data_IF_201103754323
#
_entry.id   IF_201103754323
#
_cell.length_a   1.000
_cell.length_b   1.000
_cell.length_c   1.000
_cell.angle_alpha   90.00
_cell.angle_beta   90.00
_cell.angle_gamma   90.00
#
_symmetry.space_group_name_H-M   'P 1'
#
loop_
_entity.id
_entity.type
_entity.pdbx_description
1 polymer ?
#
# COMPACT_ATOMS: atom_id res chain seq x y z
N UNK A 1 -17.26 -0.19 -15.25
CA UNK A 1 -17.19 -1.47 -14.84
C UNK A 1 -15.73 -1.57 -13.43
N UNK A 2 -17.26 -1.55 -12.55
CA UNK A 2 -16.41 -1.47 -10.44
C UNK A 2 -15.33 -3.03 -10.55
N UNK A 3 -14.34 -2.76 -11.64
CA UNK A 3 -13.29 -3.59 -10.85
C UNK A 3 -13.36 -4.16 -8.91
N UNK A 4 -14.02 -4.80 -8.52
CA UNK A 4 -13.86 -5.02 -7.12
C UNK A 4 -12.22 -5.15 -7.04
N UNK A 5 -11.88 -4.60 -5.84
CA UNK A 5 -10.53 -4.99 -5.08
C UNK A 5 -10.22 -6.72 -5.22
N UNK A 6 -10.97 -7.35 -4.73
CA UNK A 6 -11.20 -8.74 -5.24
C UNK A 6 -10.82 -9.56 -6.58
N UNK A 7 -11.49 -8.70 -7.74
CA UNK A 7 -11.31 -9.53 -8.97
C UNK A 7 -10.09 -8.71 -9.76
N UNK A 8 -9.50 -7.67 -9.41
CA UNK A 8 -8.58 -7.06 -10.65
C UNK A 8 -7.12 -7.68 -10.58
N UNK A 9 -7.20 -7.65 -11.56
CA UNK A 9 -5.47 -8.46 -11.65
C UNK A 9 -4.73 -7.74 -11.39
N UNK A 10 -4.82 -6.81 -10.78
CA UNK A 10 -3.65 -5.76 -9.99
C UNK A 10 -2.97 -6.21 -9.00
N UNK A 11 -2.25 -5.85 -8.83
CA UNK A 11 -0.90 -6.61 -7.33
C UNK A 11 -1.69 -5.96 -6.49
N UNK A 12 -1.78 -6.86 -5.25
CA UNK A 12 -2.34 -6.29 -3.62
C UNK A 12 -0.97 -6.66 -2.92
N UNK A 13 -1.10 -5.67 -2.15
CA UNK A 13 -0.47 -5.49 -1.16
C UNK A 13 -1.18 -4.98 0.47
N UNK A 14 -0.39 -5.08 1.88
CA UNK A 14 -0.74 -4.82 2.70
C UNK A 14 0.48 -3.59 2.98
N UNK A 15 0.17 -2.25 3.63
CA UNK A 15 1.47 -1.62 4.47
C UNK A 15 2.03 -2.42 6.12
N UNK A 16 3.33 -2.51 5.57
CA UNK A 16 3.89 -3.07 6.92
C UNK A 16 4.78 -2.01 7.30
N UNK A 17 5.14 -0.93 7.07
CA UNK A 17 5.42 0.16 8.04
C UNK A 17 5.05 1.31 6.87
N UNK A 18 5.55 2.81 7.68
CA UNK A 18 5.19 4.10 7.16
C UNK A 18 6.40 4.34 7.63
N UNK A 19 6.88 5.51 6.75
CA UNK A 19 7.89 6.38 6.83
C UNK A 19 7.40 7.57 6.79
N UNK A 20 8.28 9.25 6.83
CA UNK A 20 8.17 10.08 6.82
C UNK A 20 7.25 10.47 5.10
N UNK A 21 7.94 10.03 4.49
CA UNK A 21 7.31 10.13 2.81
C UNK A 21 7.63 8.88 2.18
N UNK A 22 7.34 7.56 2.74
CA UNK A 22 7.06 6.63 2.24
C UNK A 22 6.64 5.40 2.73
N UNK A 23 6.50 4.32 2.19
CA UNK A 23 5.53 3.32 3.25
C UNK A 23 6.46 1.67 2.41
N UNK A 24 6.17 0.88 3.57
CA UNK A 24 6.60 -0.32 2.99
C UNK A 24 5.64 -1.31 2.63
N UNK A 25 5.25 -1.59 1.84
CA UNK A 25 4.44 -2.33 1.45
C UNK A 25 4.70 -4.06 1.07
N UNK A 26 3.91 -5.32 1.62
CA UNK A 26 4.37 -6.35 1.57
C UNK A 26 3.10 -6.93 0.41
N UNK A 27 3.52 -7.69 -0.29
CA UNK A 27 2.68 -8.26 -1.37
C UNK A 27 1.97 -9.18 -0.88
N UNK A 28 0.70 -9.13 -1.50
CA UNK A 28 0.27 -10.41 -0.64
C UNK A 28 0.33 -11.96 -0.61
N UNK A 29 0.76 -12.28 -2.42
CA UNK A 29 1.26 -12.96 -3.31
C UNK A 29 2.92 -13.66 -2.83
N UNK A 30 3.47 -12.52 -3.48
CA UNK A 30 4.96 -13.14 -3.22
C UNK A 30 5.49 -12.78 -1.70
N UNK A 31 4.82 -12.10 -1.11
CA UNK A 31 5.23 -11.78 0.52
C UNK A 31 6.93 -10.96 0.44
N UNK A 32 6.71 -10.45 -1.26
CA UNK A 32 8.04 -9.32 -1.00
C UNK A 32 7.88 -8.01 -0.23
N UNK A 33 8.87 -7.78 0.75
CA UNK A 33 8.48 -6.10 0.79
C UNK A 33 9.59 -5.16 -0.21
N UNK A 34 8.23 -4.02 -0.42
CA UNK A 34 8.62 -3.01 -1.40
C UNK A 34 8.55 -1.72 -0.65
N UNK A 35 9.63 -0.49 -0.45
CA UNK A 35 9.31 0.53 -0.29
C UNK A 35 9.06 1.56 -1.76
N UNK A 36 7.51 1.94 -1.29
CA UNK A 36 6.78 2.76 -2.49
C UNK A 36 6.91 4.51 -1.40
N UNK A 37 7.81 5.61 -2.50
CA UNK A 37 7.62 7.01 -1.81
C UNK A 37 6.56 7.55 -2.29
N UNK A 38 5.46 8.02 -0.99
CA UNK A 38 4.82 8.84 -1.37
C UNK A 38 4.91 10.12 -0.47
N UNK A 39 3.68 10.88 -0.72
CA UNK A 39 3.63 12.36 -0.48
C UNK A 39 3.52 12.43 1.13
N UNK A 40 4.24 13.19 2.02
CA UNK A 40 4.30 13.32 3.66
C UNK A 40 3.06 13.18 4.03
N UNK A 41 2.14 14.07 3.54
CA UNK A 41 0.28 13.77 3.90
C UNK A 41 -0.55 12.63 3.71
N UNK A 42 0.20 12.25 2.73
CA UNK A 42 -0.58 10.21 2.64
C UNK A 42 0.30 9.35 3.12
N UNK A 43 1.76 9.97 3.68
CA UNK A 43 2.02 8.74 4.98
C UNK A 43 1.26 9.35 6.04
N UNK A 44 1.37 10.56 6.41
CA UNK A 44 0.42 11.09 7.43
C UNK A 44 -0.51 10.47 7.81
N UNK A 45 -1.68 10.64 6.96
CA UNK A 45 -2.91 9.55 6.67
C UNK A 45 -2.86 8.51 7.16
N UNK A 46 -1.75 7.62 6.44
CA UNK A 46 -1.74 6.10 6.75
C UNK A 46 -1.37 5.95 8.35
N UNK A 47 -0.49 6.83 8.55
CA UNK A 47 -0.29 7.09 10.22
C UNK A 47 -1.32 6.74 10.95
N UNK A 48 -2.44 7.91 10.82
CA UNK A 48 -3.14 8.20 11.73
C UNK A 48 -4.59 7.32 11.49
N UNK A 49 -4.62 6.77 9.93
CA UNK A 49 -5.96 5.73 10.44
C UNK A 49 -5.14 4.27 10.83
N UNK A 50 -4.31 4.02 11.01
CA UNK A 50 -3.46 3.12 11.71
C UNK A 50 -2.92 2.89 13.45
N UNK A 51 -4.04 3.49 13.94
CA UNK A 51 -3.58 3.83 15.36
C UNK A 51 -3.80 2.28 16.37
N UNK A 52 -4.31 1.22 15.64
CA UNK A 52 -4.69 0.26 16.67
C UNK A 52 -4.26 -1.10 15.58
N UNK A 53 -3.18 -0.91 14.74
CA UNK A 53 -2.47 -2.30 13.78
C UNK A 53 -3.56 -2.96 13.29
N UNK A 54 -4.19 -1.95 13.12
CA UNK A 54 -5.24 -2.63 11.66
C UNK A 54 -4.13 -2.59 9.86
N UNK A 55 -4.54 -3.37 9.35
CA UNK A 55 -3.93 -3.88 8.04
C UNK A 55 -4.60 -3.00 6.86
N UNK A 56 -3.78 -2.01 6.46
CA UNK A 56 -4.56 -1.40 5.59
C UNK A 56 -3.79 -1.96 4.42
N UNK A 57 -4.75 -2.45 3.29
CA UNK A 57 -4.67 -2.95 2.33
C UNK A 57 -4.38 -2.60 0.65
N UNK A 58 -3.87 -1.93 0.12
CA UNK A 58 -3.56 -1.15 -1.01
C UNK A 58 -3.59 -2.01 -2.41
N UNK A 59 -3.82 -1.33 -3.46
CA UNK A 59 -3.25 -1.60 -4.68
C UNK A 59 -1.88 -0.74 -4.60
N UNK A 60 -1.14 -1.47 -5.99
CA UNK A 60 0.00 -1.16 -6.32
C UNK A 60 0.40 -1.59 -7.65
N UNK A 61 1.44 -0.51 -8.31
CA UNK A 61 1.82 -0.95 -9.75
C UNK A 61 3.55 -1.20 -9.34
N UNK A 62 3.71 -2.70 -10.11
CA UNK A 62 5.44 -3.14 -9.34
C UNK A 62 6.33 -2.22 -10.12
N UNK A 63 6.08 -2.19 -11.15
CA UNK A 63 6.44 -1.54 -12.52
C UNK A 63 7.36 -0.13 -11.71
N UNK A 64 6.09 0.49 -11.64
CA UNK A 64 6.15 2.03 -11.45
C UNK A 64 6.81 2.50 -10.06
N UNK A 65 6.30 1.41 -8.87
CA UNK A 65 6.48 1.24 -7.58
C UNK A 65 5.74 2.48 -6.81
N UNK A 66 4.53 2.28 -7.13
CA UNK A 66 3.29 3.42 -6.64
C UNK A 66 1.80 2.61 -6.52
N UNK A 67 1.85 3.61 -5.43
CA UNK A 67 0.59 3.50 -4.95
C UNK A 67 -0.97 3.46 -5.87
N UNK A 68 -1.94 2.57 -6.29
CA UNK A 68 -2.84 3.07 -6.81
C UNK A 68 -3.98 3.24 -5.89
N UNK A 69 -4.47 4.39 -6.11
CA UNK A 69 -5.33 5.17 -4.82
C UNK A 69 -6.70 5.68 -5.90
#
# INVERSE_FOLDING_TARGET
MNEDFITSDIPKAFIDKIGKDYVIIKDINSKEEMEIEVEEGLAEYFKNEFPNGEVIYVLYDKENKKLIL
#
